data_IF_956094059251
#
_entry.id   IF_956094059251
#
_cell.length_a   1.000
_cell.length_b   1.000
_cell.length_c   1.000
_cell.angle_alpha   90.00
_cell.angle_beta   90.00
_cell.angle_gamma   90.00
#
_symmetry.space_group_name_H-M   'P 1'
#
loop_
_entity.id
_entity.type
_entity.pdbx_description
1 polymer ?
#
# COMPACT_ATOMS: atom_id res chain seq x y z
N UNK A 1 16.19 17.41 -7.36
CA UNK A 1 14.51 16.68 -6.30
C UNK A 1 14.61 17.89 -5.34
N UNK A 2 13.35 17.94 -6.06
CA UNK A 2 12.75 19.59 -4.97
C UNK A 2 12.61 18.55 -3.97
N UNK A 3 12.61 19.37 -2.44
CA UNK A 3 11.80 18.57 -1.48
C UNK A 3 10.87 19.56 -1.19
N UNK A 4 9.61 18.36 -2.12
CA UNK A 4 8.70 18.86 -2.23
C UNK A 4 7.74 18.97 -1.24
N UNK A 5 8.00 18.28 0.15
CA UNK A 5 7.14 17.98 1.35
C UNK A 5 7.60 19.16 2.35
N UNK A 6 8.42 20.27 2.30
CA UNK A 6 9.26 20.91 2.60
C UNK A 6 7.89 21.86 2.18
N UNK A 7 7.67 22.27 1.11
CA UNK A 7 6.63 23.56 0.27
C UNK A 7 5.72 23.24 0.54
N UNK A 8 4.82 22.31 1.54
CA UNK A 8 3.29 21.70 1.36
C UNK A 8 3.17 22.85 2.80
N UNK A 9 1.39 23.18 2.48
CA UNK A 9 0.77 24.11 3.57
C UNK A 9 1.35 23.19 4.93
N UNK A 10 0.99 23.78 6.10
CA UNK A 10 1.16 23.02 7.59
C UNK A 10 0.28 21.97 7.54
N UNK A 11 -1.34 22.11 6.91
CA UNK A 11 -2.29 21.13 6.78
C UNK A 11 -2.05 19.97 6.38
N UNK A 12 -1.14 20.03 4.85
CA UNK A 12 -0.93 19.08 4.22
C UNK A 12 0.11 17.99 4.86
N UNK A 13 1.16 18.68 5.07
CA UNK A 13 2.61 17.82 6.14
C UNK A 13 1.86 17.37 7.16
N UNK A 14 0.80 17.72 8.12
CA UNK A 14 -0.04 16.81 9.13
C UNK A 14 -0.70 15.66 8.74
N UNK A 15 -1.51 16.02 7.31
CA UNK A 15 -2.28 15.21 6.66
C UNK A 15 -1.22 13.73 6.60
N UNK A 16 -0.34 14.11 5.72
CA UNK A 16 0.85 13.03 5.48
C UNK A 16 1.35 12.27 6.49
N UNK A 17 1.64 13.27 7.82
CA UNK A 17 1.84 12.46 9.01
C UNK A 17 1.23 11.34 9.39
N UNK A 18 0.19 11.58 9.69
CA UNK A 18 -0.78 10.74 10.06
C UNK A 18 -1.49 9.88 9.11
N UNK A 19 -1.26 9.78 7.51
CA UNK A 19 -1.26 9.16 6.67
C UNK A 19 -0.27 7.98 7.15
N UNK A 20 0.87 8.29 7.14
CA UNK A 20 2.34 7.81 7.75
C UNK A 20 2.51 6.51 8.97
N UNK A 21 1.94 7.21 9.73
CA UNK A 21 1.27 6.49 11.02
C UNK A 21 0.42 5.48 10.66
N UNK A 22 -0.77 5.44 10.08
CA UNK A 22 -2.07 4.65 10.21
C UNK A 22 -1.23 3.55 8.57
N UNK A 23 -0.28 3.69 8.38
CA UNK A 23 0.31 3.01 7.38
C UNK A 23 1.34 2.04 8.18
N UNK A 24 2.08 2.63 9.16
CA UNK A 24 3.16 2.47 9.82
C UNK A 24 2.27 1.23 11.43
N UNK A 25 1.28 1.82 11.38
CA UNK A 25 0.48 0.73 12.24
C UNK A 25 -0.26 -0.53 11.34
N UNK A 26 -0.69 -0.44 10.51
CA UNK A 26 -1.21 -1.43 9.84
C UNK A 26 -0.29 -2.20 9.51
N UNK A 27 1.54 -1.63 9.12
CA UNK A 27 2.48 -2.87 8.99
C UNK A 27 2.90 -3.42 9.85
N UNK A 28 2.64 -2.93 11.14
CA UNK A 28 3.21 -3.49 12.47
C UNK A 28 2.02 -4.69 12.84
N UNK A 29 0.73 -4.02 12.47
CA UNK A 29 0.00 -5.50 13.03
C UNK A 29 -0.59 -6.14 11.73
N UNK A 30 0.41 -6.13 10.50
CA UNK A 30 0.07 -7.10 9.92
C UNK A 30 1.48 -8.25 10.10
N UNK A 31 1.08 -9.84 10.76
CA UNK A 31 1.56 -10.73 10.53
C UNK A 31 2.47 -10.61 9.84
N UNK A 32 4.01 -11.59 10.06
CA UNK A 32 4.46 -11.53 8.79
C UNK A 32 4.19 -12.54 8.39
N UNK A 33 3.30 -12.89 7.02
CA UNK A 33 3.32 -13.80 6.06
C UNK A 33 4.52 -14.10 5.60
N UNK A 34 4.84 -15.22 5.28
CA UNK A 34 5.59 -15.75 4.35
C UNK A 34 5.67 -14.75 2.68
N UNK A 35 7.00 -14.38 2.16
CA UNK A 35 6.54 -13.75 1.25
C UNK A 35 6.21 -14.16 0.06
N UNK A 36 4.92 -13.53 -0.48
CA UNK A 36 4.50 -14.02 -1.75
C UNK A 36 5.43 -13.80 -2.78
N UNK A 37 6.03 -14.96 -3.65
CA UNK A 37 6.99 -14.63 -4.60
C UNK A 37 6.55 -15.10 -5.78
N UNK A 38 6.46 -14.29 -7.02
CA UNK A 38 6.32 -14.47 -8.48
C UNK A 38 4.96 -13.70 -8.79
N UNK A 39 4.22 -13.05 -7.29
CA UNK A 39 2.66 -12.90 -7.47
C UNK A 39 2.95 -11.08 -7.83
N UNK A 40 1.67 -10.88 -8.14
CA UNK A 40 1.43 -9.28 -8.28
C UNK A 40 1.84 -8.52 -6.87
N UNK A 41 2.17 -6.99 -7.24
CA UNK A 41 2.56 -5.95 -5.52
C UNK A 41 1.00 -6.21 -5.41
N UNK A 42 0.97 -6.64 -3.94
CA UNK A 42 -0.41 -6.80 -3.09
C UNK A 42 -0.21 -8.41 -2.61
N UNK A 43 -1.43 -8.79 -2.34
CA UNK A 43 -2.44 -9.93 -1.15
C UNK A 43 -2.27 -10.73 -2.75
N UNK A 44 -1.91 -12.02 -2.31
CA UNK A 44 -2.49 -12.83 -3.20
C UNK A 44 -4.00 -13.21 -4.09
N UNK A 45 -4.31 -12.55 -5.00
CA UNK A 45 -5.63 -12.73 -6.02
C UNK A 45 -5.90 -14.53 -5.49
N UNK A 46 -5.37 -15.12 -5.24
CA UNK A 46 -5.84 -16.66 -5.07
C UNK A 46 -6.53 -16.66 -3.53
N UNK A 47 -5.95 -15.57 -2.53
CA UNK A 47 -6.23 -15.43 -0.73
C UNK A 47 -7.60 -14.60 -1.03
N UNK A 48 -7.34 -13.77 -1.94
CA UNK A 48 -8.89 -12.97 -1.78
C UNK A 48 -9.91 -12.91 -2.76
N UNK A 49 -9.64 -13.81 -3.84
CA UNK A 49 -10.43 -13.84 -5.07
C UNK A 49 -11.06 -12.51 -5.91
N UNK A 50 -9.51 -11.92 -5.86
CA UNK A 50 -9.11 -10.51 -6.65
C UNK A 50 -8.67 -10.65 -7.71
N UNK A 51 -9.13 -11.80 -8.63
CA UNK A 51 -8.25 -12.05 -10.08
C UNK A 51 -8.54 -10.84 -11.23
N UNK A 52 -9.06 -9.60 -10.77
CA UNK A 52 -9.24 -8.67 -11.52
C UNK A 52 -8.21 -7.75 -11.39
N UNK A 53 -8.27 -6.74 -12.61
CA UNK A 53 -7.09 -5.80 -13.01
C UNK A 53 -7.91 -5.16 -14.27
N UNK A 54 -8.07 -4.00 -13.47
CA UNK A 54 -9.29 -2.48 -14.15
C UNK A 54 -10.20 -3.09 -14.73
N UNK A 55 -10.86 -3.67 -14.14
CA UNK A 55 -12.25 -4.93 -14.66
C UNK A 55 -11.90 -5.91 -15.61
N UNK A 56 -10.46 -6.77 -15.71
CA UNK A 56 -10.60 -7.49 -16.49
C UNK A 56 -10.06 -8.44 -15.67
N UNK A 57 -10.77 -9.90 -15.61
CA UNK A 57 -10.25 -10.73 -14.71
C UNK A 57 -9.33 -11.52 -15.67
N UNK A 58 -7.76 -11.51 -14.98
CA UNK A 58 -6.64 -12.22 -15.79
C UNK A 58 -6.11 -13.76 -14.87
N UNK A 59 -6.08 -14.36 -15.25
CA UNK A 59 -5.19 -15.83 -14.87
C UNK A 59 -3.50 -15.32 -15.71
N UNK A 60 -3.02 -16.10 -14.95
CA UNK A 60 -1.46 -15.98 -15.33
C UNK A 60 -0.80 -14.19 -15.38
#
# INVERSE_FOLDING_TARGET
MSDDRTDLPPAAQRALAEAEERRRKAEAEAKPLPKELGGRDGPDPARYGDWEKKGIAIDF
#
